data_IF_674340368720
#
_entry.id   IF_674340368720
#
_cell.length_a   1.000
_cell.length_b   1.000
_cell.length_c   1.000
_cell.angle_alpha   90.00
_cell.angle_beta   90.00
_cell.angle_gamma   90.00
#
_symmetry.space_group_name_H-M   'P 1'
#
loop_
_entity.id
_entity.type
_entity.pdbx_description
1 polymer ?
#
# COMPACT_ATOMS: atom_id res chain seq x y z
N UNK A 1 33.94 10.94 20.58
CA UNK A 1 33.20 10.48 20.36
C UNK A 1 33.23 8.78 19.80
N UNK A 2 32.72 8.25 20.48
CA UNK A 2 32.75 6.64 20.35
C UNK A 2 32.16 6.25 19.15
N UNK A 3 33.03 5.21 18.49
CA UNK A 3 32.41 4.73 17.19
C UNK A 3 31.45 4.05 17.66
N UNK A 4 31.12 3.45 18.44
CA UNK A 4 29.59 2.43 18.85
C UNK A 4 28.62 3.41 19.06
N UNK A 5 28.84 4.68 19.38
CA UNK A 5 27.87 6.10 19.72
C UNK A 5 27.16 6.49 18.18
N UNK A 6 28.19 6.74 17.37
CA UNK A 6 28.15 7.36 16.03
C UNK A 6 27.19 5.97 15.17
N UNK A 7 27.65 4.39 15.61
CA UNK A 7 26.78 3.67 15.13
C UNK A 7 25.21 3.22 14.84
N UNK A 8 24.93 3.63 16.76
CA UNK A 8 23.58 3.57 16.63
C UNK A 8 23.02 4.71 16.22
N UNK A 9 23.64 6.41 16.22
CA UNK A 9 22.67 7.44 15.71
C UNK A 9 22.96 6.98 14.14
N UNK A 10 24.09 6.33 13.24
CA UNK A 10 23.83 5.97 11.74
C UNK A 10 22.40 4.97 12.03
N UNK A 11 22.27 3.98 12.88
CA UNK A 11 21.49 3.46 12.85
C UNK A 11 19.41 3.76 13.12
N UNK A 12 19.60 5.00 13.89
CA UNK A 12 18.56 5.47 14.06
C UNK A 12 17.92 6.30 13.09
N UNK A 13 18.97 6.99 12.12
CA UNK A 13 18.80 7.95 10.93
C UNK A 13 18.68 7.52 9.42
N UNK A 14 19.26 5.99 9.75
CA UNK A 14 19.35 5.58 8.11
C UNK A 14 17.63 5.72 8.06
N UNK A 15 17.30 5.63 7.21
CA UNK A 15 16.27 5.31 6.01
C UNK A 15 16.00 4.21 5.59
N UNK A 16 15.34 3.06 6.18
CA UNK A 16 15.40 1.88 6.34
C UNK A 16 15.01 1.29 4.75
N UNK A 17 15.62 0.43 4.55
CA UNK A 17 15.26 0.08 2.93
C UNK A 17 14.13 -0.99 3.22
N UNK A 18 13.08 -0.83 2.16
CA UNK A 18 11.70 -1.57 2.24
C UNK A 18 12.13 -2.97 1.74
N UNK A 19 11.70 -3.75 2.29
CA UNK A 19 11.31 -5.27 2.27
C UNK A 19 10.80 -5.60 0.70
N UNK A 20 9.82 -5.22 0.57
CA UNK A 20 8.81 -5.30 -0.42
C UNK A 20 7.43 -4.45 -0.27
N UNK A 21 6.78 -4.36 -1.15
CA UNK A 21 5.24 -3.82 -1.03
C UNK A 21 4.06 -4.93 -1.30
N UNK A 22 3.21 -4.52 -0.56
CA UNK A 22 1.84 -4.83 -1.11
C UNK A 22 0.69 -3.37 -1.28
N UNK A 23 -0.39 -3.62 -1.46
CA UNK A 23 -1.52 -3.17 -2.34
C UNK A 23 -2.48 -3.44 -1.03
N UNK A 24 -2.70 -2.54 -0.02
CA UNK A 24 -3.97 -2.87 0.98
C UNK A 24 -5.24 -2.15 0.25
N UNK A 25 -6.04 -2.89 0.64
CA UNK A 25 -7.72 -1.85 0.02
C UNK A 25 -8.48 -2.62 1.02
N UNK A 26 -9.82 -2.10 1.44
CA UNK A 26 -11.24 -2.58 1.91
C UNK A 26 -11.89 -3.50 0.75
N UNK A 27 -12.66 -4.65 1.07
CA UNK A 27 -13.56 -5.00 0.31
C UNK A 27 -14.80 -5.35 0.92
N UNK A 28 -16.28 -5.51 0.37
CA UNK A 28 -17.19 -5.44 0.33
C UNK A 28 -18.04 -7.04 0.70
N UNK A 29 -17.95 -7.47 2.05
CA UNK A 29 -18.19 -8.98 2.36
C UNK A 29 -19.68 -8.81 3.18
N UNK A 30 -20.56 -9.83 3.19
CA UNK A 30 -22.00 -9.70 4.00
C UNK A 30 -22.03 -9.31 5.34
N UNK A 31 -20.97 -8.94 6.24
CA UNK A 31 -20.80 -8.13 7.64
C UNK A 31 -20.09 -6.78 7.62
N UNK A 32 -20.16 -6.08 6.42
CA UNK A 32 -19.76 -4.74 5.94
C UNK A 32 -18.30 -4.79 5.26
N UNK A 33 -17.41 -4.55 5.67
CA UNK A 33 -15.91 -4.11 5.32
C UNK A 33 -14.77 -4.86 5.73
N UNK A 34 -14.09 -5.18 5.14
CA UNK A 34 -12.98 -6.50 5.58
C UNK A 34 -11.51 -5.83 4.48
N UNK A 35 -10.24 -5.84 5.70
CA UNK A 35 -9.12 -5.91 5.10
C UNK A 35 -8.67 -6.59 4.42
N UNK A 36 -8.12 -6.40 3.01
CA UNK A 36 -7.41 -7.14 2.46
C UNK A 36 -5.95 -7.03 1.44
N UNK A 37 -5.11 -7.36 1.14
CA UNK A 37 -4.30 -7.82 0.33
C UNK A 37 -3.51 -8.13 -0.94
N UNK A 38 -2.86 -7.67 -1.82
CA UNK A 38 -2.24 -8.18 -2.74
C UNK A 38 -0.90 -7.59 -3.13
N UNK A 39 0.10 -9.11 -3.06
CA UNK A 39 -0.41 -10.40 -3.42
C UNK A 39 -0.69 -10.79 -1.32
N UNK A 40 -1.32 -11.89 -1.26
CA UNK A 40 -1.41 -12.16 -0.09
C UNK A 40 -0.36 -11.95 0.79
N UNK A 41 -0.87 -12.20 1.76
CA UNK A 41 -0.20 -11.93 2.98
C UNK A 41 1.37 -13.49 2.71
N UNK A 42 1.01 -14.29 2.33
CA UNK A 42 1.80 -16.00 2.16
C UNK A 42 2.48 -15.57 0.87
N UNK A 43 2.04 -14.71 -0.05
CA UNK A 43 2.87 -15.02 -1.41
C UNK A 43 3.82 -14.14 -0.73
N UNK A 44 5.01 -14.32 -2.47
CA UNK A 44 5.77 -13.16 -1.82
C UNK A 44 5.60 -12.13 -2.54
N UNK A 45 6.20 -10.90 -1.78
CA UNK A 45 5.84 -9.18 -1.97
C UNK A 45 6.21 -9.01 -2.72
N UNK A 46 5.93 -7.32 -3.66
CA UNK A 46 6.16 -7.14 -4.74
C UNK A 46 7.51 -6.42 -4.39
N UNK A 47 8.44 -6.53 -5.16
CA UNK A 47 10.40 -6.03 -5.14
C UNK A 47 10.05 -4.47 -5.51
N UNK A 48 8.93 -4.23 -6.44
CA UNK A 48 9.23 -2.53 -6.80
C UNK A 48 8.12 -1.54 -6.51
N UNK A 49 8.81 -0.35 -5.80
CA UNK A 49 7.26 0.29 -5.72
C UNK A 49 6.72 1.18 -6.93
N UNK A 50 7.61 1.24 -7.83
CA UNK A 50 6.87 1.67 -9.22
C UNK A 50 5.77 0.66 -9.45
N UNK A 51 6.00 -0.62 -9.41
CA UNK A 51 5.34 -1.82 -10.16
C UNK A 51 4.04 -1.88 -8.85
N UNK A 52 4.35 -1.70 -7.47
CA UNK A 52 3.02 -1.64 -6.56
C UNK A 52 1.79 -0.76 -6.75
N UNK A 53 2.73 0.17 -7.10
CA UNK A 53 1.74 1.77 -7.33
C UNK A 53 0.68 1.79 -8.84
N UNK A 54 1.46 0.92 -9.61
CA UNK A 54 0.93 1.16 -11.39
C UNK A 54 -0.10 -0.56 -11.20
N UNK A 55 0.11 -1.60 -10.00
CA UNK A 55 -1.00 -2.73 -9.63
C UNK A 55 -1.73 -1.72 -9.52
N UNK A 56 -2.07 -1.10 -8.06
CA UNK A 56 -3.07 -0.37 -7.35
C UNK A 56 -3.65 0.54 -8.09
N UNK A 57 -3.12 1.42 -9.57
CA UNK A 57 -3.94 2.05 -10.23
C UNK A 57 -4.62 1.51 -11.10
N UNK A 58 -4.31 -0.15 -11.61
CA UNK A 58 -5.15 -0.77 -12.59
C UNK A 58 -6.03 -1.40 -11.49
N UNK A 59 -6.30 -1.63 -10.56
CA UNK A 59 -7.01 -2.67 -9.55
C UNK A 59 -8.16 -0.80 -9.16
N UNK A 60 -8.34 -0.05 -9.14
CA UNK A 60 -8.37 0.80 -8.69
C UNK A 60 -9.69 1.11 -9.82
N UNK A 61 -8.61 1.72 -11.32
CA UNK A 61 -9.97 1.33 -12.14
C UNK A 61 -10.60 0.32 -13.20
N UNK A 62 -10.42 -1.05 -12.61
CA UNK A 62 -11.04 -2.35 -12.62
C UNK A 62 -12.64 -2.35 -12.07
N UNK A 63 -12.33 -1.63 -10.54
CA UNK A 63 -13.34 -1.65 -9.73
C UNK A 63 -14.30 -0.38 -9.88
N UNK A 64 -13.96 0.33 -10.74
CA UNK A 64 -14.38 2.12 -11.24
C UNK A 64 -15.42 1.37 -12.47
N UNK A 65 -14.73 0.68 -13.64
CA UNK A 65 -15.29 -0.42 -14.82
C UNK A 65 -16.69 -0.95 -14.30
N UNK A 66 -16.60 -2.04 -13.22
CA UNK A 66 -17.34 -3.11 -13.32
C UNK A 66 -19.10 -2.74 -12.25
N UNK A 67 -18.55 -1.28 -11.73
CA UNK A 67 -19.93 -0.60 -10.98
C UNK A 67 -19.71 1.17 -10.49
N UNK A 68 -19.93 2.07 -11.61
CA UNK A 68 -20.58 3.30 -11.22
C UNK A 68 -20.97 4.14 -10.24
N UNK A 69 -21.88 2.95 -9.96
CA UNK A 69 -22.54 3.77 -8.48
C UNK A 69 -21.21 3.78 -6.95
N UNK A 70 -21.35 4.46 -6.20
CA UNK A 70 -20.34 4.30 -5.18
C UNK A 70 -20.55 3.28 -4.11
N UNK A 71 -22.46 3.35 -3.83
CA UNK A 71 -22.92 1.97 -2.75
C UNK A 71 -22.38 0.71 -3.15
N UNK A 72 -22.04 0.49 -4.75
CA UNK A 72 -22.05 -0.55 -5.75
C UNK A 72 -20.50 -1.35 -5.47
N UNK A 73 -19.55 -0.41 -5.34
CA UNK A 73 -17.96 -0.59 -5.55
C UNK A 73 -17.49 -1.72 -4.02
N UNK A 74 -17.02 -3.25 -4.90
CA UNK A 74 -16.71 -4.11 -4.45
C UNK A 74 -15.05 -3.73 -3.74
N UNK A 75 -14.24 -2.61 -3.45
CA UNK A 75 -13.28 -2.52 -3.15
C UNK A 75 -13.08 -1.18 -2.95
N UNK A 76 -12.42 -0.62 -2.06
CA UNK A 76 -12.56 1.00 -1.49
C UNK A 76 -10.64 0.97 -0.76
N UNK A 77 -10.45 2.45 -0.17
CA UNK A 77 -9.40 2.60 0.21
C UNK A 77 -7.99 1.94 -0.27
N UNK A 78 -8.38 1.84 -1.58
CA UNK A 78 -7.12 1.16 -2.43
C UNK A 78 -5.28 1.69 -2.01
N UNK A 79 -4.28 2.12 -1.04
CA UNK A 79 -2.90 2.21 -1.37
C UNK A 79 -2.07 1.12 -1.34
N UNK A 80 -0.59 1.79 -1.19
CA UNK A 80 0.84 0.59 -1.40
C UNK A 80 1.37 1.03 0.45
N UNK A 81 1.56 0.12 0.83
CA UNK A 81 2.24 -0.59 2.07
C UNK A 81 3.59 -1.45 1.97
N UNK A 82 4.32 -0.70 2.81
CA UNK A 82 5.80 -1.69 2.93
C UNK A 82 5.73 -2.83 3.98
N UNK A 83 7.04 -3.33 3.95
CA UNK A 83 6.88 -4.59 5.08
C UNK A 83 6.18 -4.59 6.64
N UNK A 84 6.46 -3.54 6.58
CA UNK A 84 5.47 -3.46 8.23
C UNK A 84 4.55 -2.87 8.20
N UNK A 85 3.67 -2.92 6.85
CA UNK A 85 2.31 -2.08 6.74
C UNK A 85 1.81 -0.95 6.65
N UNK A 86 3.45 -0.14 6.63
CA UNK A 86 3.08 1.48 6.85
C UNK A 86 2.94 2.09 5.76
N UNK A 87 2.17 2.73 5.15
CA UNK A 87 1.86 3.74 3.95
C UNK A 87 2.92 4.33 3.24
N UNK A 88 3.44 3.93 2.20
CA UNK A 88 4.35 4.24 1.02
C UNK A 88 3.67 5.70 0.54
N UNK A 89 4.10 6.32 0.09
CA UNK A 89 3.89 7.73 -0.50
C UNK A 89 4.24 7.39 -2.24
N UNK A 90 3.14 7.84 -2.98
CA UNK A 90 3.32 7.88 -4.55
C UNK A 90 4.39 8.78 -5.14
N UNK A 91 5.29 7.10 -6.45
CA UNK A 91 6.29 7.88 -6.29
C UNK A 91 7.06 9.13 -7.27
N UNK A 92 5.64 9.33 -7.75
CA UNK A 92 5.56 10.38 -8.74
C UNK A 92 5.19 11.78 -8.49
N UNK A 93 4.92 11.98 -6.76
CA UNK A 93 4.53 13.04 -6.14
C UNK A 93 5.14 12.75 -5.07
N UNK A 94 5.48 12.37 -4.56
CA UNK A 94 6.13 12.10 -3.25
C UNK A 94 4.72 12.14 -1.90
N UNK A 95 3.64 12.15 -2.17
CA UNK A 95 2.72 12.10 -1.44
C UNK A 95 1.81 11.10 -0.92
N UNK A 96 1.15 11.10 -0.06
CA UNK A 96 0.79 9.74 0.52
C UNK A 96 -0.59 10.07 -0.15
N UNK A 97 -1.28 8.71 -1.06
CA UNK A 97 -2.40 8.87 -2.18
C UNK A 97 -2.98 7.39 -1.75
N UNK A 98 -4.44 7.71 -1.45
CA UNK A 98 -5.77 6.91 -1.30
C UNK A 98 -5.98 6.37 -2.98
N UNK A 99 -6.39 5.40 -3.09
CA UNK A 99 -7.21 5.62 -4.83
C UNK A 99 -8.46 4.81 -4.23
N UNK A 100 -9.41 5.67 -5.27
CA UNK A 100 -11.23 4.62 -4.95
C UNK A 100 -10.78 4.87 -3.75
N UNK A 101 -11.01 5.86 -2.95
CA UNK A 101 -11.35 6.53 -1.75
C UNK A 101 -13.21 6.19 -1.59
N UNK A 102 -13.13 5.29 -0.49
CA UNK A 102 -14.75 5.35 0.07
C UNK A 102 -15.36 6.78 0.63
N UNK A 103 -16.80 6.90 0.11
CA UNK A 103 -17.37 8.45 0.45
C UNK A 103 -17.63 8.33 1.51
#
# INVERSE_FOLDING_TARGET
MKLKEAAKIIKSGWVRKRKGFRIRFEKRVEGGWEEDFFPDKKEPAIKSEVAAWEYARRFALSTIVERPEEESRATVNIFVVDDLGCAVPFYGTNEFKVLNPKA
#
